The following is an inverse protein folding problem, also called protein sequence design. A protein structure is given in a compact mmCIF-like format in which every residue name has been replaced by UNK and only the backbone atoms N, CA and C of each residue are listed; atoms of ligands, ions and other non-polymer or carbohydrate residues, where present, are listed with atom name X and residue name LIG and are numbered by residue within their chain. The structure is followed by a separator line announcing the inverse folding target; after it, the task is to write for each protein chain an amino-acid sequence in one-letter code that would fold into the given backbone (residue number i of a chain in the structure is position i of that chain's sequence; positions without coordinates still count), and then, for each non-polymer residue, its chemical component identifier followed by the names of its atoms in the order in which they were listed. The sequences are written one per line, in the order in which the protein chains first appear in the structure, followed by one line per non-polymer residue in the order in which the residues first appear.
data_IF_105077820543
#
_entry.id   IF_105077820543
#
_cell.length_a   1.000
_cell.length_b   1.000
_cell.length_c   1.000
_cell.angle_alpha   90.00
_cell.angle_beta   90.00
_cell.angle_gamma   90.00
#
_symmetry.space_group_name_H-M   'P 1'
#
loop_
_entity.id
_entity.type
_entity.pdbx_description
1 polymer ?
#
# COMPACT_ATOMS: atom_id res chain seq x y z
N UNK A 1 22.78 -9.16 -0.10
CA UNK A 1 21.10 -8.56 0.66
C UNK A 1 21.47 -7.64 -0.98
N UNK A 2 20.31 -8.08 -1.83
CA UNK A 2 19.85 -7.22 -2.94
C UNK A 2 18.60 -7.61 -3.53
N UNK A 3 18.12 -7.85 -3.00
CA UNK A 3 16.56 -8.62 -3.21
C UNK A 3 15.82 -7.50 -2.63
N UNK A 4 15.32 -7.07 -1.76
CA UNK A 4 14.65 -6.17 -0.86
C UNK A 4 14.57 -4.82 -1.58
N UNK A 5 14.94 -4.52 -2.50
CA UNK A 5 15.01 -2.83 -3.39
C UNK A 5 13.95 -3.60 -4.39
N UNK A 6 13.64 -4.39 -4.78
CA UNK A 6 12.47 -5.02 -6.03
C UNK A 6 11.11 -5.62 -5.14
N UNK A 7 11.29 -5.77 -4.10
CA UNK A 7 10.47 -6.52 -3.55
C UNK A 7 9.72 -5.07 -3.23
N UNK A 8 10.09 -4.44 -2.46
CA UNK A 8 9.47 -2.85 -1.43
C UNK A 8 9.00 -2.30 -2.84
N UNK A 9 9.65 -2.30 -4.09
CA UNK A 9 9.16 -1.23 -5.13
C UNK A 9 7.86 -2.17 -5.71
N UNK A 10 7.55 -3.47 -5.90
CA UNK A 10 6.69 -4.07 -6.05
C UNK A 10 5.36 -4.01 -5.66
N UNK A 11 5.43 -3.93 -3.95
CA UNK A 11 4.48 -4.15 -2.71
C UNK A 11 4.08 -2.56 -2.75
N UNK A 12 5.28 -1.51 -2.79
CA UNK A 12 4.47 -0.02 -3.41
C UNK A 12 3.56 0.00 -3.85
N UNK A 13 3.95 -0.56 -5.38
CA UNK A 13 3.05 -0.25 -6.84
C UNK A 13 1.93 -0.97 -6.63
N UNK A 14 1.41 -2.80 -6.09
CA UNK A 14 0.66 -2.73 -5.55
C UNK A 14 -0.40 -2.24 -4.53
N UNK A 15 -0.28 -1.32 -3.70
CA UNK A 15 -0.73 -0.75 -2.81
C UNK A 15 -0.86 0.63 -3.57
N UNK A 16 -0.35 1.13 -4.26
CA UNK A 16 -0.40 2.05 -5.56
C UNK A 16 -1.55 1.60 -5.98
N UNK A 17 -1.87 0.38 -6.87
CA UNK A 17 -2.58 -0.07 -8.21
C UNK A 17 -3.97 0.22 -7.29
N UNK A 18 -4.01 -0.70 -5.76
CA UNK A 18 -5.44 -0.88 -5.12
C UNK A 18 -6.18 0.53 -4.66
N UNK A 19 -5.06 1.55 -4.49
CA UNK A 19 -5.47 3.07 -4.44
C UNK A 19 -6.64 3.38 -5.79
N UNK A 20 -5.44 3.55 -6.82
CA UNK A 20 -6.13 3.67 -7.98
C UNK A 20 -7.36 3.32 -8.33
N UNK A 21 -7.31 1.62 -8.44
CA UNK A 21 -8.95 0.97 -8.71
C UNK A 21 -9.67 1.39 -8.17
N UNK A 22 -9.61 2.25 -6.77
CA UNK A 22 -11.03 2.54 -6.02
C UNK A 22 -10.99 3.87 -5.63
N UNK A 23 -10.26 4.75 -6.15
CA UNK A 23 -10.40 6.06 -5.80
C UNK A 23 -10.29 6.35 -7.02
N UNK A 24 -11.26 7.94 -7.44
CA UNK A 24 -11.81 8.48 -8.44
C UNK A 24 -11.30 9.74 -8.38
N UNK A 25 -11.47 10.90 -9.10
CA UNK A 25 -11.08 12.18 -9.02
C UNK A 25 -9.94 12.79 -8.99
N UNK A 26 -9.38 13.56 -8.18
CA UNK A 26 -8.06 14.61 -7.67
C UNK A 26 -7.06 13.23 -7.38
N UNK A 27 -7.32 12.19 -6.94
CA UNK A 27 -6.72 11.72 -6.37
C UNK A 27 -5.22 10.53 -6.69
N UNK A 28 -5.37 10.16 -7.97
CA UNK A 28 -4.87 9.54 -8.88
C UNK A 28 -3.12 10.48 -9.36
N UNK A 29 -3.10 11.73 -9.13
CA UNK A 29 -2.12 12.62 -9.72
C UNK A 29 -1.29 12.92 -8.69
N UNK A 30 -1.65 12.67 -7.48
CA UNK A 30 -0.79 13.17 -6.21
C UNK A 30 -0.68 12.00 -5.08
N UNK A 31 -0.37 10.96 -5.48
CA UNK A 31 -0.08 10.17 -4.65
C UNK A 31 0.81 8.79 -4.83
N UNK A 32 1.73 8.99 -3.66
CA UNK A 32 2.90 7.92 -4.07
C UNK A 32 3.22 6.84 -2.31
N UNK A 33 3.64 6.12 -2.72
CA UNK A 33 3.35 4.81 -1.90
C UNK A 33 5.02 4.77 -1.37
N UNK A 34 5.33 3.96 -0.39
CA UNK A 34 7.00 3.86 0.16
C UNK A 34 7.04 2.62 1.11
N UNK A 35 7.64 1.78 0.76
CA UNK A 35 7.83 0.89 2.26
C UNK A 35 8.77 1.22 2.88
N UNK A 36 8.43 1.16 4.12
CA UNK A 36 9.54 2.06 5.44
C UNK A 36 10.06 0.40 5.57
N UNK A 37 9.23 -0.58 6.27
CA UNK A 37 9.81 -1.22 6.60
C UNK A 37 9.43 -3.16 6.13
N UNK A 38 10.09 -3.92 5.62
CA UNK A 38 9.87 -5.01 5.39
C UNK A 38 11.09 -6.41 5.85
N UNK A 39 9.96 -7.14 6.73
CA UNK A 39 10.48 -7.74 7.52
C UNK A 39 10.13 -9.00 7.71
N UNK A 40 11.24 -9.99 6.85
CA UNK A 40 10.56 -11.88 6.98
C UNK A 40 10.64 -11.95 8.59
N UNK A 41 10.01 -12.68 9.21
CA UNK A 41 9.79 -13.93 10.51
C UNK A 41 9.56 -15.23 10.04
N UNK A 42 10.76 -16.00 9.23
CA UNK A 42 10.81 -17.65 8.88
C UNK A 42 10.09 -18.19 9.98
N UNK A 43 10.56 -18.14 11.44
CA UNK A 43 10.45 -18.78 12.41
C UNK A 43 8.46 -18.83 12.80
N UNK A 44 8.00 -17.33 12.04
CA UNK A 44 6.12 -17.60 11.91
C UNK A 44 5.73 -17.30 10.85
N UNK A 45 6.57 -18.21 9.52
CA UNK A 45 6.50 -18.13 8.19
C UNK A 45 5.51 -16.44 8.19
N UNK A 46 6.22 -15.59 8.19
CA UNK A 46 5.29 -14.18 8.34
C UNK A 46 6.10 -12.94 7.76
N UNK A 47 5.54 -12.10 6.84
CA UNK A 47 6.30 -10.74 6.13
C UNK A 47 5.78 -10.31 7.04
N UNK A 48 6.45 -8.81 7.64
CA UNK A 48 6.24 -7.84 8.62
C UNK A 48 6.13 -6.21 7.39
N UNK A 49 4.98 -5.77 6.80
CA UNK A 49 5.72 -4.42 6.13
C UNK A 49 4.68 -3.16 6.42
N UNK A 50 5.39 -2.19 6.71
CA UNK A 50 4.66 -0.93 6.70
C UNK A 50 5.15 -0.58 5.89
N UNK A 51 3.97 0.11 4.60
CA UNK A 51 4.21 1.63 3.49
C UNK A 51 3.14 2.32 4.16
N UNK A 52 3.72 3.31 3.94
CA UNK A 52 3.19 5.06 3.78
C UNK A 52 2.70 4.92 2.79
N UNK A 53 1.55 5.86 2.80
CA UNK A 53 0.67 6.73 1.39
C UNK A 53 1.17 8.39 1.69
N UNK A 54 1.56 8.57 0.45
CA UNK A 54 2.21 10.02 0.27
C UNK A 54 0.80 10.97 -0.23
N UNK A 55 0.02 11.91 -0.36
CA UNK A 55 -0.65 12.69 -0.47
C UNK A 55 -0.24 14.51 -0.26
N UNK A 56 -0.90 14.63 -1.36
CA UNK A 56 -0.27 16.40 -1.96
C UNK A 56 -1.38 17.16 -1.02
N UNK A 57 -2.44 16.69 -0.91
CA UNK A 57 -3.59 17.79 -0.24
C UNK A 57 -4.56 17.14 0.78
N UNK A 58 -4.49 17.73 1.78
CA UNK A 58 -5.57 16.85 2.83
C UNK A 58 -6.77 16.68 2.52
N UNK A 59 -7.83 17.13 1.33
CA UNK A 59 -9.12 16.59 0.57
C UNK A 59 -8.72 14.69 -0.03
N UNK A 60 -7.63 14.59 -0.34
CA UNK A 60 -7.13 13.50 -1.12
C UNK A 60 -6.94 12.74 0.02
N UNK A 61 -6.63 12.96 1.34
CA UNK A 61 -6.16 12.21 2.34
C UNK A 61 -7.60 11.32 2.72
N UNK A 62 -8.29 12.54 3.13
CA UNK A 62 -10.01 12.22 3.36
C UNK A 62 -10.37 11.38 2.43
N UNK A 63 -10.32 11.64 1.77
CA UNK A 63 -10.85 10.17 0.39
C UNK A 63 -10.12 8.79 0.80
N UNK A 64 -8.85 8.96 1.10
CA UNK A 64 -7.82 7.90 0.47
C UNK A 64 -8.66 6.83 1.88
N UNK A 65 -8.50 7.24 3.40
CA UNK A 65 -9.25 7.33 4.54
C UNK A 65 -10.44 6.80 4.34
N UNK A 66 -10.95 7.19 3.62
CA UNK A 66 -12.87 7.19 3.58
C UNK A 66 -13.45 7.20 5.22
N UNK A 67 -14.90 7.39 5.46
CA UNK A 67 -16.02 7.40 6.46
C UNK A 67 -15.52 6.42 6.96
N UNK A 68 -14.75 6.73 8.36
CA UNK A 68 -14.64 5.57 9.32
C UNK A 68 -13.41 4.78 9.25
N UNK A 69 -12.65 4.97 7.70
CA UNK A 69 -11.18 4.44 7.63
C UNK A 69 -11.85 3.18 6.55
N UNK A 70 -12.94 3.00 6.29
CA UNK A 70 -13.54 2.15 5.18
C UNK A 70 -12.86 2.37 3.98
N UNK A 71 -11.89 2.88 3.52
CA UNK A 71 -11.37 3.04 2.17
C UNK A 71 -10.16 2.41 2.28
N UNK A 72 -9.36 3.10 2.91
CA UNK A 72 -7.98 2.64 3.75
C UNK A 72 -8.13 1.12 3.98
N UNK A 73 -8.74 0.84 4.80
CA UNK A 73 -8.95 -0.68 5.30
C UNK A 73 -9.50 -1.33 3.76
N UNK A 74 -10.47 -1.18 2.96
CA UNK A 74 -10.07 -1.98 1.44
C UNK A 74 -9.10 -2.06 0.57
N UNK A 75 -8.22 -1.01 0.63
CA UNK A 75 -7.39 -0.80 0.20
C UNK A 75 -6.42 -1.61 0.71
N UNK A 76 -5.93 -1.49 2.10
CA UNK A 76 -5.17 -2.34 2.64
C UNK A 76 -5.22 -3.76 2.25
N UNK A 77 -6.84 -4.54 2.65
CA UNK A 77 -7.09 -6.07 2.36
C UNK A 77 -6.47 -6.39 0.95
N UNK A 78 -7.04 -5.82 0.36
CA UNK A 78 -6.87 -5.83 -1.53
C UNK A 78 -5.25 -6.12 -2.10
N UNK A 79 -4.54 -5.05 -1.50
CA UNK A 79 -3.12 -5.28 -1.69
C UNK A 79 -2.79 -6.39 -0.87
N UNK A 80 -3.11 -6.53 0.60
CA UNK A 80 -2.86 -7.69 0.57
C UNK A 80 -2.53 -8.86 0.39
N UNK A 81 -3.94 -9.13 -0.07
CA UNK A 81 -4.37 -10.61 -0.65
C UNK A 81 -3.52 -10.67 -2.21
N UNK A 82 -3.43 -10.19 -3.32
CA UNK A 82 -2.40 -9.99 -3.77
C UNK A 82 -0.98 -9.96 -3.31
N UNK A 83 -0.35 -9.30 -2.46
CA UNK A 83 0.89 -9.26 -2.22
C UNK A 83 1.23 -10.80 -1.62
N UNK A 84 0.67 -11.58 -0.82
CA UNK A 84 0.93 -13.00 -0.86
C UNK A 84 0.40 -13.69 -1.42
N UNK A 85 -0.13 -13.34 -2.87
CA UNK A 85 0.20 -14.24 -4.04
C UNK A 85 1.33 -14.55 -4.62
N UNK A 86 1.81 -13.32 -4.42
CA UNK A 86 3.64 -12.80 -5.34
C UNK A 86 4.44 -13.40 -4.55
N UNK A 87 4.31 -13.35 -2.79
CA UNK A 87 5.75 -13.66 -2.36
C UNK A 87 5.21 -15.32 -0.91
#
# INVERSE_FOLDING_TARGET
QLTDVPERFIVAEMVREQILKRTKDEVPYGVAVQVERFQENPSRNMIGIDAVIHVERDSQKRIIVGKGGTMIKQIGQAARKEIERLL
#
